data_IF_483253573429
#
_entry.id   IF_483253573429
#
_cell.length_a   1.000
_cell.length_b   1.000
_cell.length_c   1.000
_cell.angle_alpha   90.00
_cell.angle_beta   90.00
_cell.angle_gamma   90.00
#
_symmetry.space_group_name_H-M   'P 1'
#
loop_
_entity.id
_entity.type
_entity.pdbx_description
1 polymer ?
#
# COMPACT_ATOMS: atom_id res chain seq x y z
N UNK A 1 1.00 -30.03 -15.29
CA UNK A 1 0.68 -29.18 -16.06
C UNK A 1 2.36 -28.29 -16.05
N UNK A 2 3.25 -28.37 -16.76
CA UNK A 2 4.50 -27.66 -16.84
C UNK A 2 3.95 -25.48 -16.71
N UNK A 3 3.17 -25.61 -17.45
CA UNK A 3 2.59 -24.24 -17.17
C UNK A 3 2.22 -23.37 -16.24
N UNK A 4 1.16 -24.28 -15.47
CA UNK A 4 0.59 -23.98 -14.31
C UNK A 4 2.03 -24.45 -12.80
N UNK A 5 2.75 -25.41 -13.02
CA UNK A 5 3.82 -24.88 -12.09
C UNK A 5 4.77 -23.98 -12.04
N UNK A 6 5.43 -23.14 -13.38
CA UNK A 6 5.58 -22.11 -13.55
C UNK A 6 5.17 -20.45 -13.35
N UNK A 7 3.55 -20.61 -13.94
CA UNK A 7 2.78 -19.63 -12.82
C UNK A 7 2.88 -19.36 -11.41
N UNK A 8 2.94 -20.52 -10.64
CA UNK A 8 2.82 -20.74 -9.08
C UNK A 8 4.36 -20.29 -8.49
N UNK A 9 5.47 -20.50 -9.32
CA UNK A 9 6.51 -20.51 -9.44
C UNK A 9 6.97 -19.04 -9.00
N UNK A 10 6.70 -18.76 -10.00
CA UNK A 10 6.71 -17.15 -10.04
C UNK A 10 5.11 -16.09 -8.90
N UNK A 11 4.59 -16.59 -8.65
CA UNK A 11 3.78 -15.85 -7.79
C UNK A 11 4.54 -16.06 -6.30
N UNK A 12 5.30 -17.61 -6.08
CA UNK A 12 5.98 -17.71 -4.98
C UNK A 12 7.27 -17.05 -4.62
N UNK A 13 7.47 -16.61 -5.60
CA UNK A 13 8.89 -16.20 -5.98
C UNK A 13 8.93 -14.58 -5.98
N UNK A 14 7.81 -13.75 -6.15
CA UNK A 14 7.40 -12.48 -6.05
C UNK A 14 6.99 -12.06 -4.43
N UNK A 15 6.48 -13.73 -4.52
CA UNK A 15 6.03 -12.89 -2.27
C UNK A 15 7.33 -13.23 -1.74
N UNK A 16 8.33 -14.39 -1.85
CA UNK A 16 9.22 -14.42 -0.91
C UNK A 16 10.34 -13.16 -1.15
N UNK A 17 10.22 -12.41 -2.57
CA UNK A 17 11.29 -11.10 -2.77
C UNK A 17 10.60 -10.16 -1.99
N UNK A 18 9.02 -9.75 -1.89
CA UNK A 18 8.31 -9.01 -0.80
C UNK A 18 8.41 -9.34 0.78
N UNK A 19 9.05 -10.58 0.80
CA UNK A 19 9.05 -11.09 2.44
C UNK A 19 10.49 -11.02 2.52
N UNK A 20 11.38 -10.99 1.91
CA UNK A 20 13.09 -10.68 2.19
C UNK A 20 13.29 -9.10 1.65
N UNK A 21 12.42 -8.32 1.51
CA UNK A 21 12.24 -6.45 1.14
C UNK A 21 13.12 -6.20 2.90
N UNK A 22 13.99 -5.59 2.76
CA UNK A 22 15.07 -4.31 3.86
C UNK A 22 13.28 -3.99 4.68
N UNK A 23 13.67 -3.82 6.08
CA UNK A 23 12.69 -3.18 7.24
C UNK A 23 12.24 -2.14 6.36
N UNK A 24 13.40 -1.35 6.19
CA UNK A 24 13.32 0.37 5.44
C UNK A 24 12.03 0.37 4.20
N UNK A 25 11.94 -0.78 3.48
CA UNK A 25 11.21 -0.84 2.00
C UNK A 25 9.26 -1.21 2.92
N UNK A 26 9.74 -1.67 3.62
CA UNK A 26 8.46 -1.98 4.61
C UNK A 26 7.64 -1.07 5.04
N UNK A 27 8.59 -0.09 5.91
CA UNK A 27 8.49 1.16 6.29
C UNK A 27 7.91 2.10 5.67
N UNK A 28 8.83 2.37 4.46
CA UNK A 28 8.41 3.12 3.31
C UNK A 28 7.00 2.94 2.65
N UNK A 29 6.60 1.39 2.76
CA UNK A 29 5.13 1.06 2.40
C UNK A 29 4.53 1.33 3.38
N UNK A 30 4.25 1.40 4.76
CA UNK A 30 3.42 1.86 5.75
C UNK A 30 3.29 3.08 5.64
N UNK A 31 4.35 3.90 5.76
CA UNK A 31 4.37 5.50 5.68
C UNK A 31 3.37 6.17 4.14
N UNK A 32 3.75 5.46 2.94
CA UNK A 32 2.68 5.52 1.82
C UNK A 32 1.41 5.28 1.61
N UNK A 33 0.83 3.79 2.60
CA UNK A 33 -0.20 3.76 3.06
C UNK A 33 -0.65 4.67 3.97
N UNK A 34 -0.20 4.84 5.01
CA UNK A 34 -0.77 5.94 6.05
C UNK A 34 -0.92 7.19 5.42
N UNK A 35 -0.53 7.66 4.61
CA UNK A 35 -0.75 8.98 4.19
C UNK A 35 -1.81 8.93 3.01
N UNK A 36 -1.97 7.66 2.41
CA UNK A 36 -3.57 7.37 1.36
C UNK A 36 -4.35 7.48 2.14
N UNK A 37 -4.72 6.81 3.51
CA UNK A 37 -5.31 6.92 4.76
C UNK A 37 -5.72 8.26 5.04
N UNK A 38 -4.76 8.70 5.57
CA UNK A 38 -5.13 10.49 5.65
C UNK A 38 -6.08 11.20 4.65
N UNK A 39 -5.66 11.06 3.60
CA UNK A 39 -5.86 11.75 2.62
C UNK A 39 -7.30 11.25 2.20
N UNK A 40 -7.51 9.96 2.07
CA UNK A 40 -8.79 9.73 1.75
C UNK A 40 -10.17 9.81 3.36
N UNK A 41 -9.54 9.28 4.82
CA UNK A 41 -10.65 9.78 5.68
C UNK A 41 -10.55 11.94 5.33
N UNK A 42 -9.98 11.96 4.95
CA UNK A 42 -10.14 13.46 5.04
C UNK A 42 -11.36 14.31 3.77
N UNK A 43 -11.13 13.49 2.96
CA UNK A 43 -12.05 13.53 1.77
C UNK A 43 -13.22 13.13 2.54
N UNK A 44 -13.82 11.69 2.62
CA UNK A 44 -15.13 11.23 3.14
C UNK A 44 -15.22 12.48 4.25
N UNK A 45 -14.47 12.91 5.21
CA UNK A 45 -15.07 13.34 6.26
C UNK A 45 -15.35 15.03 5.10
N UNK A 46 -14.93 15.70 4.59
CA UNK A 46 -15.45 16.51 3.98
C UNK A 46 -17.02 15.82 3.53
N UNK A 47 -17.08 15.19 2.41
CA UNK A 47 -18.29 14.87 2.32
C UNK A 47 -19.47 14.04 3.07
N UNK A 48 -19.34 14.67 4.42
CA UNK A 48 -20.18 14.53 5.79
C UNK A 48 -20.41 12.99 6.09
N UNK A 49 -18.64 12.13 6.46
CA UNK A 49 -18.72 11.29 6.77
C UNK A 49 -17.98 11.82 8.41
N UNK A 50 -17.74 12.36 9.16
CA UNK A 50 -16.70 12.93 10.25
C UNK A 50 -16.11 12.05 10.98
N UNK A 51 -16.58 10.59 11.36
CA UNK A 51 -15.88 9.47 11.65
C UNK A 51 -14.91 8.94 10.56
N UNK A 52 -15.16 9.06 9.78
CA UNK A 52 -13.62 9.26 8.66
C UNK A 52 -12.46 9.05 8.70
N UNK A 53 -12.47 10.18 9.41
CA UNK A 53 -11.01 10.58 10.63
C UNK A 53 -10.30 9.70 11.18
N UNK A 54 -11.15 8.46 11.83
CA UNK A 54 -10.48 7.40 12.68
C UNK A 54 -10.25 6.35 11.28
N UNK A 55 -10.44 6.35 10.24
CA UNK A 55 -10.21 5.43 9.02
C UNK A 55 -8.76 5.01 8.96
N UNK A 56 -7.74 6.59 9.10
CA UNK A 56 -6.24 6.83 9.06
C UNK A 56 -5.66 6.08 10.43
N UNK A 57 -6.39 6.00 11.59
CA UNK A 57 -6.10 5.20 12.75
C UNK A 57 -6.02 3.94 12.87
N UNK A 58 -6.97 3.03 11.81
CA UNK A 58 -6.79 1.48 11.27
C UNK A 58 -5.63 1.38 11.29
N UNK A 59 -4.73 0.56 11.27
CA UNK A 59 -3.95 -0.26 11.09
C UNK A 59 -3.71 -1.42 9.66
N UNK A 60 -4.85 -1.52 10.02
CA UNK A 60 -5.13 -3.04 8.69
C UNK A 60 -6.32 -2.04 7.89
N UNK A 61 -6.93 -0.69 7.74
CA UNK A 61 -7.05 0.11 6.96
C UNK A 61 -5.61 0.26 6.28
N UNK A 62 -4.56 1.10 6.49
CA UNK A 62 -3.18 1.64 6.45
C UNK A 62 -2.54 0.46 5.53
N UNK A 63 -2.47 -0.96 6.36
CA UNK A 63 -1.70 -2.01 5.58
C UNK A 63 -2.42 -2.39 4.02
N UNK A 64 -3.55 -2.16 3.89
CA UNK A 64 -4.97 -2.23 2.77
C UNK A 64 -3.85 -1.58 1.61
N UNK A 65 -3.82 -0.31 1.89
CA UNK A 65 -3.56 0.84 0.91
C UNK A 65 -2.28 0.76 0.73
N UNK A 66 -1.33 0.03 1.20
CA UNK A 66 0.21 -0.03 1.31
C UNK A 66 0.38 -1.28 0.29
N UNK A 67 -0.75 -2.45 0.67
CA UNK A 67 -0.40 -3.46 -0.08
C UNK A 67 -1.12 -3.16 -1.94
N UNK A 68 -2.31 -2.30 -1.86
CA UNK A 68 -3.21 -1.89 -3.06
C UNK A 68 -1.65 -0.54 -3.55
N UNK A 69 -1.19 0.17 -2.87
CA UNK A 69 0.27 0.64 -3.78
C UNK A 69 1.36 0.21 -3.98
N UNK A 70 1.66 -0.91 -3.57
CA UNK A 70 2.44 -2.00 -3.97
C UNK A 70 2.55 -2.79 -5.00
N UNK A 71 1.21 -3.40 -5.12
CA UNK A 71 0.68 -3.49 -6.50
C UNK A 71 0.35 -2.96 -7.78
N UNK A 72 0.20 -1.59 -7.42
CA UNK A 72 -0.07 -0.47 -8.46
C UNK A 72 1.11 -0.70 -9.67
N UNK A 73 1.09 -0.54 -10.77
CA UNK A 73 2.02 0.03 -11.69
C UNK A 73 2.55 0.71 -11.27
N UNK A 74 4.08 1.25 -11.18
CA UNK A 74 4.37 2.55 -11.52
C UNK A 74 4.06 3.64 -11.93
N UNK A 75 3.01 3.95 -13.23
CA UNK A 75 2.68 4.87 -14.37
C UNK A 75 1.50 5.04 -13.79
N UNK A 76 0.64 4.04 -13.02
CA UNK A 76 -0.49 4.35 -12.23
C UNK A 76 -0.64 4.62 -10.55
N UNK A 77 0.88 4.63 -10.13
CA UNK A 77 0.64 5.33 -8.63
C UNK A 77 0.34 7.27 -8.24
N UNK A 78 -0.14 7.14 -7.28
CA UNK A 78 -0.59 8.73 -6.74
C UNK A 78 0.95 8.83 -6.28
N UNK A 79 1.01 10.55 -6.52
CA UNK A 79 2.38 11.28 -5.98
C UNK A 79 1.47 11.61 -4.94
N UNK A 80 2.27 11.03 -3.56
CA UNK A 80 2.19 11.44 -2.61
C UNK A 80 3.07 12.53 -1.88
N UNK A 81 3.02 13.56 -1.43
CA UNK A 81 3.76 14.59 -0.79
C UNK A 81 4.49 14.07 0.22
N UNK A 82 5.14 12.62 0.34
CA UNK A 82 6.26 12.32 1.69
C UNK A 82 7.08 12.62 1.55
N UNK A 83 8.03 13.25 2.74
CA UNK A 83 9.32 14.40 3.00
C UNK A 83 10.36 13.35 2.68
N UNK A 84 10.41 12.13 2.18
CA UNK A 84 11.89 11.21 1.81
C UNK A 84 11.53 11.10 0.31
N UNK A 85 10.39 10.91 -0.18
CA UNK A 85 10.56 11.09 -1.95
C UNK A 85 10.68 11.68 -2.69
N UNK A 86 11.43 13.27 -2.23
CA UNK A 86 11.96 14.08 -2.82
C UNK A 86 13.54 13.85 -2.49
#
# INVERSE_FOLDING_TARGET
SRRLAGVLRAIMDKLVSYLKRPLQVMARAWAVGYEMARIISSVASSWGHPRALEWARSSEFVTYLAITYMNTPSYYRPRLSISWAT
#
